data_IF_881722986309
#
_entry.id   IF_881722986309
#
_cell.length_a   1.000
_cell.length_b   1.000
_cell.length_c   1.000
_cell.angle_alpha   90.00
_cell.angle_beta   90.00
_cell.angle_gamma   90.00
#
_symmetry.space_group_name_H-M   'P 1'
#
loop_
_entity.id
_entity.type
_entity.pdbx_description
1 polymer ?
#
# COMPACT_ATOMS: atom_id res chain seq x y z
N UNK A 1 -5.34 -9.74 -21.63
CA UNK A 1 -5.78 -8.66 -22.58
C UNK A 1 -6.17 -7.37 -21.85
N UNK A 2 -5.31 -6.66 -21.15
CA UNK A 2 -6.01 -5.18 -20.94
C UNK A 2 -4.95 -4.62 -21.49
N UNK A 3 -5.56 -3.59 -22.22
CA UNK A 3 -4.87 -3.10 -23.52
C UNK A 3 -4.08 -1.69 -23.51
N UNK A 4 -2.29 -1.50 -23.42
CA UNK A 4 -1.64 -0.22 -23.17
C UNK A 4 -2.22 0.73 -24.31
N UNK A 5 -2.38 1.55 -23.77
CA UNK A 5 -2.41 3.41 -24.49
C UNK A 5 -1.24 4.12 -23.67
N UNK A 6 -1.13 4.43 -25.08
CA UNK A 6 0.36 4.61 -25.59
C UNK A 6 0.37 6.54 -24.90
N UNK A 7 1.46 6.64 -24.01
CA UNK A 7 1.75 7.90 -23.81
C UNK A 7 2.65 8.90 -24.50
N UNK A 8 2.78 10.10 -24.37
CA UNK A 8 3.44 10.76 -25.75
C UNK A 8 4.92 11.11 -24.72
N UNK A 9 5.61 11.31 -25.60
CA UNK A 9 7.09 12.07 -24.99
C UNK A 9 7.17 13.25 -24.51
N UNK A 10 8.33 13.42 -23.43
CA UNK A 10 8.55 14.03 -23.20
C UNK A 10 8.19 15.36 -21.77
N UNK A 11 9.22 15.02 -20.90
CA UNK A 11 9.86 16.57 -19.72
C UNK A 11 10.20 15.16 -18.61
N UNK A 12 11.76 16.70 -18.27
CA UNK A 12 12.37 15.83 -17.24
C UNK A 12 11.80 16.01 -16.04
N UNK A 13 12.83 15.54 -15.02
CA UNK A 13 11.95 15.47 -13.95
C UNK A 13 12.01 14.42 -12.80
N UNK A 14 12.51 13.10 -12.81
CA UNK A 14 12.52 11.97 -11.95
C UNK A 14 11.84 12.07 -11.01
N UNK A 15 10.64 12.32 -10.88
CA UNK A 15 9.31 11.83 -9.94
C UNK A 15 8.76 11.40 -11.14
N UNK A 16 8.66 10.23 -10.67
CA UNK A 16 7.61 9.09 -11.12
C UNK A 16 6.35 9.59 -10.86
N UNK A 17 5.39 9.84 -12.39
CA UNK A 17 4.15 10.51 -11.88
C UNK A 17 3.61 9.64 -11.76
N UNK A 18 3.10 9.27 -10.42
CA UNK A 18 1.77 8.49 -9.69
C UNK A 18 1.39 7.14 -9.81
N UNK A 19 1.99 5.68 -9.56
CA UNK A 19 1.39 5.13 -9.20
C UNK A 19 0.24 5.47 -7.67
N UNK A 20 -1.14 5.51 -8.21
CA UNK A 20 -1.79 5.81 -7.08
C UNK A 20 -2.05 4.47 -6.43
N UNK A 21 -1.18 3.96 -5.83
CA UNK A 21 -0.88 3.04 -4.69
C UNK A 21 -0.79 3.45 -3.19
N UNK A 22 -2.02 3.65 -2.38
CA UNK A 22 -1.48 4.19 -1.39
C UNK A 22 -2.22 2.59 -0.32
N UNK A 23 -1.60 2.56 0.82
CA UNK A 23 -1.54 1.58 1.74
C UNK A 23 -2.17 2.60 3.08
N UNK A 24 -3.01 2.14 3.80
CA UNK A 24 -3.49 2.49 5.13
C UNK A 24 -3.65 1.36 6.02
N UNK A 25 -3.13 1.31 7.37
CA UNK A 25 -3.68 0.23 8.22
C UNK A 25 -4.79 0.91 9.25
N UNK A 26 -5.52 0.09 9.91
CA UNK A 26 -6.42 0.19 10.33
C UNK A 26 -6.83 -0.79 11.60
N UNK A 27 -6.26 -0.22 12.55
CA UNK A 27 -6.53 -1.14 13.80
C UNK A 27 -7.94 -0.54 14.99
N UNK A 28 -8.25 -1.77 15.00
CA UNK A 28 -9.97 -1.98 15.97
C UNK A 28 -10.96 -0.58 15.64
N UNK A 29 -10.86 -0.22 13.99
CA UNK A 29 -11.82 0.45 13.09
C UNK A 29 -11.15 1.82 13.14
N UNK A 30 -9.70 2.52 13.62
CA UNK A 30 -8.83 3.46 13.77
C UNK A 30 -7.75 3.43 13.10
N UNK A 31 -7.44 4.61 12.15
CA UNK A 31 -6.50 5.06 11.58
C UNK A 31 -5.07 4.64 12.38
N UNK A 32 -4.55 3.75 11.94
CA UNK A 32 -2.71 3.90 12.37
C UNK A 32 -1.73 3.77 11.35
N UNK A 33 -0.72 5.03 11.81
CA UNK A 33 0.12 5.61 11.07
C UNK A 33 1.67 5.24 11.32
N UNK A 34 1.54 4.86 12.92
CA UNK A 34 2.71 4.42 13.87
C UNK A 34 3.42 3.53 13.64
N UNK A 35 4.37 3.25 13.19
CA UNK A 35 5.02 1.36 13.06
C UNK A 35 4.86 1.37 11.49
N UNK A 36 4.16 2.15 10.79
CA UNK A 36 4.15 1.16 9.39
C UNK A 36 5.88 1.69 8.33
N UNK A 37 5.80 1.19 8.04
CA UNK A 37 6.89 0.81 7.10
C UNK A 37 6.84 0.37 5.86
N UNK A 38 7.71 1.04 5.08
CA UNK A 38 7.77 0.61 3.59
C UNK A 38 9.02 0.40 2.58
N UNK A 39 8.81 -0.99 2.23
CA UNK A 39 9.61 -1.39 1.41
C UNK A 39 9.83 -0.20 -0.06
N UNK A 40 10.92 0.05 -1.03
CA UNK A 40 10.87 0.79 -1.89
C UNK A 40 10.24 -0.20 -3.03
N UNK A 41 10.08 0.54 -4.20
CA UNK A 41 9.31 0.01 -5.14
C UNK A 41 10.23 -0.83 -6.03
N UNK A 42 9.84 -2.14 -6.19
CA UNK A 42 10.60 -2.84 -6.82
C UNK A 42 9.96 -3.23 -8.29
N UNK A 43 10.88 -3.25 -9.25
CA UNK A 43 10.30 -4.27 -10.61
C UNK A 43 10.62 -5.36 -11.05
N UNK A 44 8.99 -6.21 -11.28
CA UNK A 44 9.35 -7.73 -11.30
C UNK A 44 8.55 -7.75 -12.86
N UNK A 45 9.33 -7.85 -13.66
CA UNK A 45 8.88 -8.17 -15.01
C UNK A 45 8.18 -6.73 -15.34
N UNK A 46 7.05 -6.64 -16.18
CA UNK A 46 6.23 -5.28 -16.31
C UNK A 46 5.20 -4.82 -15.25
N UNK A 47 5.49 -5.18 -13.83
CA UNK A 47 4.39 -4.60 -12.66
C UNK A 47 5.64 -4.03 -11.52
N UNK A 48 5.50 -3.23 -11.13
CA UNK A 48 5.72 -2.72 -10.12
C UNK A 48 5.52 -3.44 -8.73
N UNK A 49 5.80 -3.64 -7.75
CA UNK A 49 5.82 -4.41 -6.53
C UNK A 49 6.08 -3.17 -5.34
N UNK A 50 5.29 -3.16 -4.46
CA UNK A 50 5.64 -2.18 -3.15
C UNK A 50 4.84 -3.57 -1.95
N UNK A 51 5.63 -3.19 -0.84
CA UNK A 51 5.12 -3.52 0.51
C UNK A 51 5.19 -2.69 1.45
N UNK A 52 3.78 -3.54 2.29
CA UNK A 52 4.26 -2.34 3.75
C UNK A 52 3.46 -3.33 4.72
N UNK A 53 4.13 -2.91 5.87
CA UNK A 53 4.39 -3.36 7.16
C UNK A 53 3.68 -2.58 8.81
N UNK A 54 3.04 -3.58 9.46
CA UNK A 54 3.01 -2.75 10.34
C UNK A 54 3.81 -3.47 11.84
N UNK A 55 4.96 -2.69 12.16
CA UNK A 55 5.08 -3.21 13.27
C UNK A 55 5.07 -2.72 14.66
N UNK A 56 4.98 -3.85 15.56
CA UNK A 56 4.61 -3.13 17.16
C UNK A 56 5.14 -4.29 18.17
N UNK A 57 5.20 -3.90 19.40
CA UNK A 57 5.42 -4.64 20.53
C UNK A 57 4.22 -6.29 20.26
N UNK A 58 4.44 -7.15 20.64
CA UNK A 58 4.06 -8.59 20.78
C UNK A 58 2.64 -7.91 21.98
N UNK A 59 3.12 -6.75 23.25
CA UNK A 59 1.99 -6.67 24.29
C UNK A 59 0.93 -5.57 22.83
N UNK A 60 1.48 -5.16 22.35
CA UNK A 60 0.20 -4.24 21.60
C UNK A 60 -0.09 -5.01 20.32
N UNK A 61 0.57 -5.51 20.13
CA UNK A 61 -0.18 -6.59 19.10
C UNK A 61 -1.67 -7.53 19.41
N UNK A 62 -1.46 -7.73 20.53
CA UNK A 62 -2.25 -8.43 21.37
C UNK A 62 -3.41 -7.65 22.01
N UNK A 63 -3.27 -6.39 22.19
CA UNK A 63 -3.89 -5.85 23.07
C UNK A 63 -5.24 -5.24 21.95
N UNK A 64 -5.08 -5.30 20.60
CA UNK A 64 -5.92 -5.25 19.85
C UNK A 64 -6.91 -6.86 19.12
N UNK A 65 -8.01 -6.40 18.48
CA UNK A 65 -8.38 -7.65 17.85
C UNK A 65 -8.78 -7.80 16.62
N UNK A 66 -8.75 -6.67 15.83
CA UNK A 66 -8.62 -6.45 14.42
C UNK A 66 -7.50 -5.29 13.59
N UNK A 67 -7.41 -5.85 13.21
CA UNK A 67 -6.10 -5.06 11.78
C UNK A 67 -6.70 -5.89 10.42
N UNK A 68 -6.62 -3.96 9.52
CA UNK A 68 -6.98 -4.36 8.40
C UNK A 68 -6.59 -3.31 7.32
N UNK A 69 -6.19 -3.75 6.58
CA UNK A 69 -4.94 -3.57 5.25
C UNK A 69 -5.80 -2.97 4.47
N UNK A 70 -6.02 -1.52 4.07
CA UNK A 70 -6.91 -1.25 2.98
C UNK A 70 -5.87 0.13 2.17
N UNK A 71 -5.84 -1.10 1.12
CA UNK A 71 -5.07 -0.81 -0.23
C UNK A 71 -6.31 0.22 -1.67
N UNK A 72 -5.81 1.55 -1.96
CA UNK A 72 -5.84 2.30 -2.79
C UNK A 72 -5.23 1.77 -4.32
N UNK A 73 -5.61 1.46 -5.22
CA UNK A 73 -4.57 0.81 -6.47
C UNK A 73 -5.59 1.83 -7.98
N UNK A 74 -5.25 3.41 -8.07
CA UNK A 74 -5.85 3.87 -9.19
C UNK A 74 -7.24 3.93 -8.94
N UNK A 75 -7.51 4.46 -7.61
CA UNK A 75 -8.71 4.50 -7.10
C UNK A 75 -9.83 3.54 -6.98
N UNK A 76 -9.44 2.32 -6.93
CA UNK A 76 -9.86 1.12 -6.32
C UNK A 76 -9.18 0.72 -5.41
N UNK A 77 -10.58 0.36 -3.81
CA UNK A 77 -10.18 0.14 -2.38
C UNK A 77 -10.57 -1.44 -2.60
N UNK A 78 -9.27 -2.42 -2.16
CA UNK A 78 -9.17 -2.91 -1.39
C UNK A 78 -8.67 -3.10 0.12
N UNK A 79 -9.71 -4.20 0.96
CA UNK A 79 -9.67 -3.99 2.29
C UNK A 79 -9.40 -5.61 2.95
N UNK A 80 -8.42 -5.80 3.43
CA UNK A 80 -7.83 -7.35 4.03
C UNK A 80 -8.44 -6.60 5.22
N UNK A 81 -9.07 -7.39 5.94
CA UNK A 81 -9.08 -7.51 7.94
C UNK A 81 -8.49 -9.35 8.31
N UNK A 82 -7.83 -9.09 9.25
CA UNK A 82 -7.22 -10.05 10.19
C UNK A 82 -7.86 -9.83 11.52
N UNK A 83 -8.64 -10.63 12.07
CA UNK A 83 -8.91 -10.85 13.44
C UNK A 83 -8.10 -11.91 14.15
N UNK A 84 -7.86 -11.46 15.44
CA UNK A 84 -6.51 -12.22 16.61
C UNK A 84 -7.48 -12.67 17.41
#
# INVERSE_FOLDING_TARGET
>A
MWSEERAPAGQGGTQLTVLRLTVKWVVDGKDQNDGVQSTDVSKQSDNLHEKRYLSMSSDNWLAHETYSCKVNHQGKEFTQTEEI
#
